data_IF_348930266935
#
_entry.id   IF_348930266935
#
_cell.length_a   1.000
_cell.length_b   1.000
_cell.length_c   1.000
_cell.angle_alpha   90.00
_cell.angle_beta   90.00
_cell.angle_gamma   90.00
#
_symmetry.space_group_name_H-M   'P 1'
#
loop_
_entity.id
_entity.type
_entity.pdbx_description
1 polymer ?
#
# COMPACT_ATOMS: atom_id res chain seq x y z
N UNK A 1 4.39 30.87 2.01
CA UNK A 1 4.53 29.73 1.09
C UNK A 1 4.20 28.78 2.43
N UNK A 2 2.98 27.64 1.68
CA UNK A 2 2.22 26.84 3.23
C UNK A 2 3.59 25.73 2.86
N UNK A 3 4.46 25.17 4.18
CA UNK A 3 5.14 24.70 4.40
C UNK A 3 5.17 23.64 4.90
N UNK A 4 3.77 23.34 4.99
CA UNK A 4 3.37 21.84 5.75
C UNK A 4 3.03 20.66 4.45
N UNK A 5 4.14 19.76 4.71
CA UNK A 5 4.25 19.01 3.15
C UNK A 5 3.29 17.02 3.54
N UNK A 6 2.70 18.16 4.99
CA UNK A 6 1.82 16.36 5.25
C UNK A 6 0.64 16.17 4.93
N UNK A 7 -0.12 17.91 4.10
CA UNK A 7 -1.59 18.04 4.00
C UNK A 7 -1.84 17.36 2.96
N UNK A 8 -2.52 16.57 2.75
CA UNK A 8 -2.96 15.66 1.05
C UNK A 8 -3.52 17.24 -0.44
N UNK A 9 -4.07 18.13 0.79
CA UNK A 9 -4.34 18.84 -0.62
C UNK A 9 -3.96 20.41 0.42
N UNK A 10 -3.53 20.87 -0.35
CA UNK A 10 -2.69 22.44 0.29
C UNK A 10 -3.10 23.39 -1.17
N UNK A 11 -3.54 25.02 0.21
CA UNK A 11 -3.34 26.32 -0.60
C UNK A 11 -1.87 26.35 -0.88
N UNK A 12 -0.97 26.59 -2.03
CA UNK A 12 -0.13 27.48 -2.11
C UNK A 12 0.41 29.11 -1.82
N UNK A 13 -0.68 29.66 -2.25
CA UNK A 13 -1.00 30.77 -2.62
C UNK A 13 -1.62 31.59 -3.92
N UNK A 14 -1.47 30.86 -4.83
CA UNK A 14 -1.93 31.01 -6.20
C UNK A 14 -2.98 29.99 -6.76
N UNK A 15 -2.44 28.71 -6.33
CA UNK A 15 -3.02 27.72 -6.34
C UNK A 15 -3.31 26.15 -5.22
N UNK A 16 -3.67 25.15 -5.75
CA UNK A 16 -4.04 23.96 -4.75
C UNK A 16 -3.00 22.93 -5.62
N UNK A 17 -2.28 22.11 -4.49
CA UNK A 17 -1.61 21.11 -4.62
C UNK A 17 -1.88 19.92 -4.29
N UNK A 18 -2.50 19.08 -4.72
CA UNK A 18 -2.66 17.87 -4.16
C UNK A 18 -1.97 16.69 -4.25
N UNK A 19 -1.97 16.32 -3.10
CA UNK A 19 -0.15 15.64 -2.90
C UNK A 19 -0.32 13.92 -2.77
N UNK A 20 -2.04 13.47 -2.86
CA UNK A 20 -2.30 12.45 -2.73
C UNK A 20 -2.15 10.75 -3.63
N UNK A 21 -1.78 11.59 -5.12
CA UNK A 21 -1.31 10.53 -6.41
C UNK A 21 -0.39 10.07 -5.99
N UNK A 22 -0.23 9.04 -6.41
CA UNK A 22 1.00 8.07 -6.48
C UNK A 22 2.07 8.04 -7.65
N UNK A 23 3.19 8.10 -7.10
CA UNK A 23 3.53 8.14 -8.95
C UNK A 23 3.61 7.44 -10.12
N UNK A 24 2.96 6.13 -9.48
CA UNK A 24 2.53 5.65 -11.22
C UNK A 24 1.62 5.94 -11.82
N UNK A 25 0.49 6.79 -10.86
CA UNK A 25 -0.63 7.15 -11.24
C UNK A 25 -0.89 7.89 -12.42
N UNK A 26 -1.88 7.62 -13.56
CA UNK A 26 -2.38 8.51 -14.38
C UNK A 26 -2.63 9.75 -13.74
N UNK A 27 -2.07 10.93 -13.79
CA UNK A 27 -2.82 12.26 -13.88
C UNK A 27 -4.27 12.83 -14.16
N UNK A 28 -4.47 11.71 -15.37
CA UNK A 28 -5.89 11.71 -15.89
C UNK A 28 -7.31 11.22 -14.77
N UNK A 29 -6.82 10.46 -13.92
CA UNK A 29 -8.03 9.93 -13.10
C UNK A 29 -8.39 10.74 -11.74
N UNK A 30 -7.27 11.75 -11.22
CA UNK A 30 -7.34 12.58 -9.94
C UNK A 30 -8.49 13.79 -10.97
N UNK A 31 -7.67 14.34 -12.11
CA UNK A 31 -8.10 15.62 -12.68
C UNK A 31 -9.13 15.36 -13.07
N UNK A 32 -9.88 14.48 -13.78
CA UNK A 32 -11.67 14.00 -13.89
C UNK A 32 -12.10 14.54 -12.80
N UNK A 33 -11.77 14.11 -11.68
CA UNK A 33 -12.80 13.79 -10.45
C UNK A 33 -12.70 15.29 -9.55
N UNK A 34 -11.73 16.09 -9.37
CA UNK A 34 -11.10 17.28 -8.91
C UNK A 34 -12.18 18.30 -9.77
N UNK A 35 -11.70 18.10 -11.42
CA UNK A 35 -12.34 18.81 -12.13
C UNK A 35 -14.38 18.75 -12.23
N UNK A 36 -14.43 17.68 -11.86
CA UNK A 36 -15.77 17.13 -11.91
C UNK A 36 -16.48 17.54 -10.73
N UNK A 37 -15.67 17.50 -9.49
CA UNK A 37 -16.23 17.98 -7.93
C UNK A 37 -16.32 19.46 -8.20
N UNK A 38 -15.31 20.05 -8.72
CA UNK A 38 -15.21 21.69 -9.29
C UNK A 38 -16.68 21.97 -9.87
N UNK A 39 -16.92 21.44 -10.72
CA UNK A 39 -17.90 21.71 -11.60
C UNK A 39 -19.28 21.73 -11.17
N UNK A 40 -19.11 20.77 -10.13
CA UNK A 40 -20.79 20.41 -9.81
C UNK A 40 -20.51 21.34 -8.47
N UNK A 41 -20.20 21.88 -7.40
CA UNK A 41 -19.99 23.27 -6.70
C UNK A 41 -20.10 24.25 -7.03
N UNK A 42 -19.48 24.66 -8.17
CA UNK A 42 -19.83 26.05 -8.99
C UNK A 42 -20.98 25.68 -9.54
N UNK A 43 -21.77 24.79 -10.13
CA UNK A 43 -23.23 25.11 -10.77
C UNK A 43 -24.50 24.80 -9.85
N UNK A 44 -24.01 24.39 -8.42
CA UNK A 44 -24.90 24.67 -7.29
C UNK A 44 -24.84 26.55 -6.75
N UNK A 45 -23.71 26.68 -6.55
CA UNK A 45 -23.48 28.10 -6.15
C UNK A 45 -24.22 29.22 -7.47
N UNK A 46 -24.17 28.82 -9.13
CA UNK A 46 -24.91 29.65 -10.08
C UNK A 46 -26.07 29.73 -9.72
N UNK A 47 -26.61 28.15 -9.73
CA UNK A 47 -28.24 27.93 -9.03
C UNK A 47 -28.65 28.62 -8.65
N UNK A 48 -28.36 28.81 -7.21
CA UNK A 48 -28.31 29.51 -6.14
C UNK A 48 -28.70 31.43 -6.51
N UNK A 49 -27.49 31.47 -7.13
CA UNK A 49 -27.13 33.39 -7.20
C UNK A 49 -27.82 33.94 -8.46
N UNK A 50 -28.13 33.02 -9.25
CA UNK A 50 -28.90 33.67 -10.55
C UNK A 50 -30.62 33.92 -9.96
N UNK A 51 -30.90 32.97 -9.25
CA UNK A 51 -31.96 33.03 -8.45
C UNK A 51 -32.32 34.44 -7.80
N UNK A 52 -31.50 35.19 -7.21
CA UNK A 52 -31.18 36.21 -6.20
C UNK A 52 -31.69 36.76 -6.49
N UNK A 53 -32.52 37.66 -6.07
CA UNK A 53 -33.11 38.88 -6.21
C UNK A 53 -32.13 40.52 -5.72
N UNK A 54 -31.42 39.94 -4.52
CA UNK A 54 -30.25 40.82 -3.98
C UNK A 54 -29.00 39.81 -4.46
N UNK A 55 -28.29 40.06 -5.32
CA UNK A 55 -27.43 39.04 -5.63
C UNK A 55 -25.79 39.16 -4.00
N UNK A 56 -25.68 40.28 -3.92
CA UNK A 56 -24.49 40.63 -3.08
C UNK A 56 -24.94 39.77 -1.66
N UNK A 57 -26.24 40.56 -1.30
CA UNK A 57 -26.89 39.61 -0.10
C UNK A 57 -26.75 38.17 -0.22
N UNK A 58 -26.70 37.97 -0.90
CA UNK A 58 -27.16 36.25 -1.58
C UNK A 58 -25.76 35.34 -1.54
N UNK A 59 -24.31 36.59 -2.04
CA UNK A 59 -23.31 35.94 -1.97
C UNK A 59 -22.82 35.95 -0.56
N UNK A 60 -23.00 36.73 0.20
CA UNK A 60 -22.27 37.06 1.49
C UNK A 60 -22.97 36.06 2.28
N UNK A 61 -24.45 35.64 2.08
CA UNK A 61 -25.02 34.32 3.03
C UNK A 61 -24.59 33.21 2.49
N UNK A 62 -23.77 32.83 0.97
CA UNK A 62 -23.21 31.54 0.65
C UNK A 62 -22.10 31.76 1.05
N UNK A 63 -21.08 32.61 1.34
CA UNK A 63 -19.49 32.46 1.54
C UNK A 63 -20.00 32.09 2.88
N UNK A 64 -20.52 32.76 3.83
CA UNK A 64 -20.63 32.14 5.41
C UNK A 64 -20.96 31.04 5.46
N UNK A 65 -22.16 30.51 5.30
CA UNK A 65 -22.61 29.28 4.97
C UNK A 65 -21.52 27.85 4.61
N UNK A 66 -20.90 28.48 3.51
CA UNK A 66 -19.75 27.14 2.85
C UNK A 66 -19.11 27.00 3.91
N UNK A 67 -18.66 28.33 4.15
CA UNK A 67 -17.21 28.09 5.42
C UNK A 67 -17.70 27.85 6.48
N UNK A 68 -19.04 28.04 7.21
CA UNK A 68 -19.37 27.16 7.82
C UNK A 68 -19.32 25.02 7.99
N UNK A 69 -19.96 24.99 7.14
CA UNK A 69 -20.32 23.65 6.48
C UNK A 69 -19.34 23.37 6.67
N UNK A 70 -18.31 23.43 5.44
CA UNK A 70 -16.75 22.47 5.45
C UNK A 70 -16.01 22.95 6.05
N UNK A 71 -15.77 23.87 7.23
CA UNK A 71 -14.59 24.56 8.58
C UNK A 71 -13.71 22.45 8.58
N UNK A 72 -14.98 21.67 8.98
CA UNK A 72 -14.35 20.63 9.40
C UNK A 72 -13.12 20.10 8.58
N UNK A 73 -13.69 20.12 7.21
CA UNK A 73 -11.79 19.65 6.42
C UNK A 73 -10.65 20.88 6.28
N UNK A 74 -10.62 21.40 7.00
CA UNK A 74 -9.49 22.48 7.19
C UNK A 74 -8.75 22.65 8.08
N UNK A 75 -7.43 21.57 7.73
CA UNK A 75 -6.61 21.53 8.81
C UNK A 75 -5.24 22.49 8.90
N UNK A 76 -4.60 22.72 9.71
CA UNK A 76 -3.55 23.57 9.60
C UNK A 76 -1.93 22.42 10.12
N UNK A 77 -2.24 21.66 10.91
CA UNK A 77 -1.34 20.92 12.08
C UNK A 77 -0.59 19.54 11.50
N UNK A 78 0.16 19.07 12.13
CA UNK A 78 0.81 17.99 11.54
C UNK A 78 -0.61 16.60 10.95
N UNK A 79 -0.26 16.45 9.93
CA UNK A 79 -1.28 14.95 9.36
C UNK A 79 -1.15 13.78 9.78
N UNK A 80 0.57 13.69 10.32
CA UNK A 80 0.72 12.06 10.38
C UNK A 80 1.19 11.94 12.15
N UNK A 81 0.74 12.69 12.85
CA UNK A 81 0.29 12.69 14.17
C UNK A 81 -1.16 11.77 14.18
N UNK A 82 -1.04 10.63 15.40
CA UNK A 82 -2.52 9.95 15.93
C UNK A 82 -3.38 11.15 16.66
N UNK A 83 -3.01 11.81 16.95
CA UNK A 83 -3.46 12.98 17.65
C UNK A 83 -4.81 13.65 16.17
N UNK A 84 -3.94 13.46 14.87
CA UNK A 84 -4.57 14.12 13.55
C UNK A 84 -5.95 12.75 13.15
N UNK A 85 -5.91 11.41 13.81
CA UNK A 85 -6.21 10.72 13.14
C UNK A 85 -7.20 10.32 14.42
N UNK A 86 -7.16 9.94 15.39
CA UNK A 86 -8.63 10.59 16.33
C UNK A 86 -9.37 12.23 16.39
N UNK A 87 -8.77 13.39 15.66
CA UNK A 87 -9.41 14.39 15.40
C UNK A 87 -10.32 14.59 14.54
N UNK A 88 -9.48 13.54 12.81
CA UNK A 88 -10.41 13.43 12.04
C UNK A 88 -11.53 12.49 11.56
N UNK A 89 -11.43 11.75 12.65
CA UNK A 89 -12.71 10.30 12.70
C UNK A 89 -14.11 11.18 13.78
N UNK A 90 -13.41 11.87 14.54
CA UNK A 90 -14.21 13.28 15.46
C UNK A 90 -15.26 13.90 14.19
N UNK A 91 -14.35 14.68 13.23
CA UNK A 91 -15.03 15.22 12.11
C UNK A 91 -16.01 14.84 11.21
N UNK A 92 -15.60 13.44 11.17
CA UNK A 92 -16.39 12.53 9.79
C UNK A 92 -15.62 12.32 8.79
N UNK A 93 -14.29 12.31 8.92
CA UNK A 93 -12.89 12.27 7.91
C UNK A 93 -12.73 10.93 8.14
N UNK A 94 -12.78 10.46 6.41
CA UNK A 94 -12.66 9.22 6.20
C UNK A 94 -11.36 8.63 6.43
N UNK A 95 -10.30 7.64 7.01
CA UNK A 95 -9.21 7.42 7.21
C UNK A 95 -9.53 5.71 6.36
N UNK A 96 -9.74 5.86 5.24
CA UNK A 96 -9.13 4.36 4.99
C UNK A 96 -7.73 3.71 4.25
N UNK A 97 -7.67 3.19 5.08
CA UNK A 97 -6.03 2.38 4.34
C UNK A 97 -5.73 1.04 3.77
N UNK A 98 -6.53 0.70 3.12
CA UNK A 98 -6.31 0.05 2.34
C UNK A 98 -7.45 0.05 1.01
N UNK A 99 -6.64 -0.42 -0.34
CA UNK A 99 -7.42 -0.26 -1.58
C UNK A 99 -8.75 -1.15 -1.31
N UNK A 100 -9.00 -2.30 -0.70
CA UNK A 100 -10.36 -3.50 -1.30
C UNK A 100 -11.42 -2.32 -0.12
N UNK A 101 -10.84 -1.80 1.06
CA UNK A 101 -11.64 -0.74 1.42
C UNK A 101 -12.18 0.51 0.70
N UNK A 102 -11.24 1.21 -0.04
CA UNK A 102 -11.85 2.51 -0.54
C UNK A 102 -12.58 2.30 -1.95
N UNK A 103 -12.23 1.29 -2.79
CA UNK A 103 -12.14 1.19 -4.00
C UNK A 103 -14.10 0.89 -4.19
N UNK A 104 -14.68 -0.11 -3.27
CA UNK A 104 -16.13 0.14 -3.07
C UNK A 104 -17.26 0.55 -3.31
N UNK A 105 -16.18 1.93 -2.25
CA UNK A 105 -16.95 3.57 -2.29
C UNK A 105 -17.02 4.49 -3.68
N UNK A 106 -15.82 3.85 -4.87
CA UNK A 106 -16.00 4.51 -6.17
C UNK A 106 -17.30 4.26 -6.62
N UNK A 107 -18.11 3.56 -6.12
CA UNK A 107 -19.58 3.38 -6.88
C UNK A 107 -20.10 3.42 -5.85
N UNK A 108 -20.40 4.55 -4.58
CA UNK A 108 -21.11 5.11 -3.62
C UNK A 108 -21.94 6.02 -4.46
N UNK A 109 -23.50 6.09 -4.08
CA UNK A 109 -24.85 6.34 -4.88
C UNK A 109 -24.22 8.02 -4.74
N UNK A 110 -23.61 8.79 -3.62
CA UNK A 110 -23.55 10.17 -4.36
C UNK A 110 -22.66 10.66 -5.36
N UNK A 111 -21.47 9.49 -5.33
CA UNK A 111 -20.79 9.88 -6.74
C UNK A 111 -21.46 9.02 -8.05
N UNK A 112 -21.99 8.50 -7.92
CA UNK A 112 -22.78 7.71 -9.03
C UNK A 112 -23.50 8.80 -9.69
N UNK A 113 -24.59 9.40 -8.71
CA UNK A 113 -25.16 10.97 -9.25
C UNK A 113 -24.66 11.98 -9.83
N UNK A 114 -23.37 12.26 -8.89
CA UNK A 114 -22.38 13.57 -9.54
C UNK A 114 -21.85 13.18 -10.27
N UNK A 115 -21.03 11.88 -11.02
CA UNK A 115 -20.33 11.62 -12.48
C UNK A 115 -21.72 11.47 -13.59
N UNK A 116 -23.27 11.02 -13.45
CA UNK A 116 -24.32 10.96 -14.42
C UNK A 116 -24.63 12.46 -14.51
N UNK A 117 -24.96 12.91 -13.79
CA UNK A 117 -25.11 14.79 -13.81
C UNK A 117 -24.47 15.71 -14.48
N UNK A 118 -22.87 15.19 -14.41
CA UNK A 118 -21.90 16.11 -15.48
C UNK A 118 -21.33 15.04 -16.97
N UNK A 119 -21.97 14.26 -16.97
CA UNK A 119 -22.24 13.13 -18.22
C UNK A 119 -20.42 12.51 -18.42
N UNK A 120 -20.25 12.07 -17.21
CA UNK A 120 -18.59 11.73 -17.20
C UNK A 120 -18.44 10.32 -17.27
N UNK A 121 -19.96 9.64 -16.37
CA UNK A 121 -19.76 8.08 -16.62
C UNK A 121 -21.43 7.67 -16.45
N UNK A 122 -21.77 7.16 -16.62
CA UNK A 122 -22.82 5.96 -16.46
C UNK A 122 -22.61 5.18 -14.77
N UNK A 123 -23.64 5.04 -14.38
CA UNK A 123 -23.23 3.56 -12.98
C UNK A 123 -23.02 2.58 -13.75
N UNK A 124 -22.97 1.87 -15.05
CA UNK A 124 -22.36 1.13 -14.95
C UNK A 124 -21.22 1.40 -15.80
N UNK A 125 -20.12 2.32 -15.92
CA UNK A 125 -18.76 2.50 -16.48
C UNK A 125 -18.34 2.35 -14.89
N UNK A 126 -19.03 3.25 -13.81
CA UNK A 126 -18.30 3.55 -12.52
C UNK A 126 -18.01 1.75 -12.01
N UNK A 127 -18.94 0.87 -11.76
CA UNK A 127 -19.06 -0.37 -11.54
C UNK A 127 -18.13 -1.33 -11.98
N UNK A 128 -17.56 -1.13 -13.88
CA UNK A 128 -16.89 -1.54 -14.38
C UNK A 128 -15.53 -1.15 -14.01
N UNK A 129 -15.23 0.26 -13.81
CA UNK A 129 -14.22 0.74 -13.33
C UNK A 129 -13.61 0.05 -12.55
N UNK A 130 -14.43 0.54 -11.22
CA UNK A 130 -14.31 -0.31 -9.70
C UNK A 130 -13.74 -1.95 -9.88
N UNK A 131 -14.52 -2.62 -10.62
CA UNK A 131 -14.23 -3.70 -10.73
C UNK A 131 -12.74 -4.20 -11.50
N UNK A 132 -12.19 -3.64 -12.26
CA UNK A 132 -10.84 -3.08 -12.72
C UNK A 132 -9.72 -2.96 -12.54
N UNK A 133 -10.33 -1.71 -11.47
CA UNK A 133 -9.21 -1.19 -9.75
C UNK A 133 -9.28 -2.85 -9.28
N UNK A 134 -9.88 -3.36 -8.51
CA UNK A 134 -10.18 -4.15 -7.79
C UNK A 134 -9.35 -5.50 -8.41
N UNK A 135 -9.21 -5.54 -9.81
CA UNK A 135 -8.46 -6.72 -10.72
C UNK A 135 -7.29 -6.42 -10.52
N UNK A 136 -7.13 -5.49 -10.90
CA UNK A 136 -5.58 -4.95 -10.72
C UNK A 136 -4.59 -5.19 -9.84
N UNK A 137 -5.43 -4.94 -8.79
CA UNK A 137 -4.84 -4.68 -7.26
C UNK A 137 -5.01 -6.22 -7.10
N UNK A 138 -5.75 -7.34 -7.24
CA UNK A 138 -5.35 -8.65 -6.77
C UNK A 138 -4.39 -9.04 -7.74
N UNK A 139 -4.07 -8.88 -9.19
CA UNK A 139 -3.20 -9.16 -9.83
C UNK A 139 -1.82 -8.92 -9.77
N UNK A 140 -1.90 -7.44 -9.05
CA UNK A 140 -0.43 -7.23 -8.73
C UNK A 140 0.40 -8.18 -7.01
N UNK A 141 -0.87 -8.13 -6.17
CA UNK A 141 -0.35 -8.70 -5.34
C UNK A 141 0.04 -10.73 -5.53
N UNK A 142 -0.78 -10.99 -6.32
CA UNK A 142 -0.35 -12.32 -6.86
C UNK A 142 0.42 -12.80 -7.62
N UNK A 143 0.99 -11.71 -8.75
CA UNK A 143 2.51 -11.52 -9.17
C UNK A 143 3.25 -11.53 -8.50
N UNK A 144 2.91 -10.69 -7.73
CA UNK A 144 3.95 -10.39 -6.68
C UNK A 144 4.67 -11.19 -5.48
N UNK A 145 3.21 -12.06 -5.34
CA UNK A 145 3.69 -13.37 -4.33
C UNK A 145 4.36 -14.03 -5.15
N UNK A 146 3.80 -14.67 -6.17
CA UNK A 146 4.26 -15.55 -7.30
C UNK A 146 5.78 -15.45 -7.47
N UNK A 147 6.17 -14.38 -7.62
CA UNK A 147 7.60 -13.87 -8.11
C UNK A 147 8.52 -14.32 -6.60
N UNK A 148 8.01 -13.61 -5.16
CA UNK A 148 8.36 -13.89 -3.99
C UNK A 148 8.91 -15.59 -4.00
N UNK A 149 7.43 -16.18 -3.73
CA UNK A 149 7.67 -17.80 -4.05
C UNK A 149 8.85 -18.27 -4.96
N UNK A 150 8.98 -17.76 -5.51
CA UNK A 150 9.63 -18.46 -6.87
C UNK A 150 10.85 -17.94 -6.07
N UNK A 151 11.64 -16.91 -5.96
CA UNK A 151 12.71 -15.83 -5.68
C UNK A 151 13.26 -17.16 -4.45
N UNK A 152 12.62 -17.20 -3.49
CA UNK A 152 12.90 -17.94 -2.36
C UNK A 152 13.41 -19.76 -2.53
N UNK A 153 12.09 -19.98 -3.09
CA UNK A 153 12.39 -21.58 -3.84
C UNK A 153 13.42 -21.75 -4.78
N UNK A 154 13.97 -21.11 -5.35
CA UNK A 154 15.03 -21.70 -6.40
C UNK A 154 16.48 -20.51 -6.25
N UNK A 155 16.28 -19.52 -5.46
CA UNK A 155 17.59 -18.38 -5.15
C UNK A 155 17.58 -18.98 -3.81
N UNK A 156 17.14 -18.36 -3.18
CA UNK A 156 17.33 -18.00 -1.43
C UNK A 156 17.77 -19.19 -0.63
N UNK A 157 16.94 -20.37 -0.69
CA UNK A 157 17.00 -21.58 0.02
C UNK A 157 17.72 -22.50 -0.63
N UNK A 158 18.48 -22.25 -1.59
CA UNK A 158 19.56 -22.94 -1.97
C UNK A 158 20.94 -22.32 -1.71
N UNK A 159 20.77 -20.84 -1.56
CA UNK A 159 21.68 -19.58 -0.91
C UNK A 159 21.99 -20.41 0.28
N UNK A 160 21.14 -20.38 0.99
CA UNK A 160 21.34 -20.95 2.72
C UNK A 160 21.62 -22.26 2.64
N UNK A 161 21.30 -23.06 2.04
CA UNK A 161 21.73 -25.01 1.93
C UNK A 161 23.30 -24.72 1.59
N UNK A 162 23.61 -24.14 0.78
CA UNK A 162 25.17 -24.08 -0.05
C UNK A 162 26.15 -23.40 0.90
N UNK A 163 25.68 -22.18 1.90
CA UNK A 163 26.22 -21.84 3.09
C UNK A 163 26.63 -22.54 4.37
N UNK A 164 25.28 -23.20 4.83
CA UNK A 164 24.90 -24.14 5.61
C UNK A 164 26.63 -25.37 5.64
N UNK A 165 26.30 -25.39 4.27
CA UNK A 165 27.46 -26.90 3.82
C UNK A 165 28.47 -26.38 4.16
N UNK A 166 28.95 -25.32 3.37
CA UNK A 166 30.52 -24.89 3.62
C UNK A 166 30.52 -24.48 5.15
N UNK A 167 29.61 -24.24 6.39
CA UNK A 167 30.58 -23.77 7.48
C UNK A 167 30.12 -25.12 8.32
N UNK A 168 29.83 -26.11 7.29
CA UNK A 168 29.57 -27.91 8.16
C UNK A 168 30.18 -28.41 8.08
N UNK A 169 31.50 -28.48 6.84
CA UNK A 169 32.58 -28.37 6.38
C UNK A 169 33.51 -28.23 7.24
N UNK A 170 33.70 -26.64 7.25
CA UNK A 170 34.64 -26.47 8.11
C UNK A 170 34.45 -26.94 9.75
N UNK A 171 33.41 -27.09 10.22
CA UNK A 171 33.42 -27.30 11.57
C UNK A 171 33.83 -28.87 11.66
N UNK A 172 33.76 -29.78 10.55
CA UNK A 172 33.86 -31.08 10.14
C UNK A 172 35.74 -31.27 10.63
N UNK A 173 36.47 -30.08 9.88
CA UNK A 173 37.62 -30.23 9.41
C UNK A 173 38.43 -29.68 10.58
N UNK A 174 37.75 -28.58 11.02
CA UNK A 174 38.80 -28.55 12.45
C UNK A 174 38.73 -29.88 13.44
N UNK A 175 37.45 -30.09 13.51
CA UNK A 175 37.27 -31.76 14.54
C UNK A 175 38.61 -32.38 13.87
N UNK A 176 38.52 -33.00 12.63
CA UNK A 176 39.22 -33.85 12.16
C UNK A 176 41.15 -33.29 13.02
N UNK A 177 41.12 -31.98 12.92
CA UNK A 177 42.74 -31.90 13.05
C UNK A 177 43.04 -31.98 14.78
N UNK A 178 42.13 -31.45 15.36
CA UNK A 178 42.05 -31.63 16.88
C UNK A 178 40.45 -31.41 17.54
N UNK A 179 39.79 -32.35 18.44
CA UNK A 179 38.97 -32.66 19.40
C UNK A 179 38.92 -31.14 20.19
N UNK A 180 39.77 -30.54 20.01
CA UNK A 180 40.28 -29.14 21.78
C UNK A 180 39.41 -27.96 20.42
N UNK A 181 39.46 -27.90 19.19
CA UNK A 181 39.23 -26.75 18.72
C UNK A 181 37.80 -26.40 18.76
N UNK A 182 37.60 -25.21 19.34
CA UNK A 182 35.75 -24.93 19.38
C UNK A 182 35.39 -24.15 17.93
N UNK A 183 34.44 -24.88 17.67
CA UNK A 183 33.24 -24.66 16.34
C UNK A 183 31.83 -24.39 16.49
N UNK A 184 31.91 -23.44 17.97
CA UNK A 184 30.59 -23.05 18.60
C UNK A 184 29.86 -22.23 17.84
N UNK A 185 30.55 -21.36 16.92
CA UNK A 185 30.64 -20.11 15.75
C UNK A 185 29.87 -20.63 14.78
N UNK A 186 30.62 -22.23 13.92
CA UNK A 186 29.96 -22.65 13.17
C UNK A 186 28.42 -23.59 13.02
N UNK A 187 28.64 -24.16 14.49
CA UNK A 187 27.34 -24.85 14.89
C UNK A 187 26.05 -24.53 15.35
N UNK A 188 26.60 -23.19 15.58
CA UNK A 188 25.25 -22.02 16.21
C UNK A 188 24.48 -21.40 15.13
N UNK A 189 25.56 -21.14 14.09
CA UNK A 189 25.12 -20.37 12.76
C UNK A 189 24.53 -21.11 11.63
N UNK A 190 24.79 -22.77 12.09
CA UNK A 190 24.30 -23.28 10.73
C UNK A 190 22.82 -23.91 11.34
N UNK A 191 23.02 -23.94 12.58
CA UNK A 191 21.86 -24.72 13.41
C UNK A 191 20.57 -23.11 13.03
N UNK A 192 21.07 -22.20 13.39
CA UNK A 192 19.82 -20.74 13.14
C UNK A 192 19.58 -20.96 11.88
N UNK A 193 20.43 -20.68 10.55
CA UNK A 193 20.48 -21.45 9.41
C UNK A 193 19.45 -22.43 8.77
N UNK A 194 19.47 -23.30 9.63
CA UNK A 194 18.68 -24.11 9.40
C UNK A 194 17.04 -24.59 9.89
N UNK A 195 17.18 -23.49 11.06
CA UNK A 195 15.98 -23.51 11.43
C UNK A 195 15.03 -22.25 10.77
N UNK A 196 15.66 -21.24 10.33
CA UNK A 196 15.13 -19.93 9.42
C UNK A 196 14.55 -21.07 8.28
N UNK A 197 15.57 -21.64 7.49
CA UNK A 197 15.61 -22.69 6.50
C UNK A 197 13.86 -23.17 5.93
N UNK A 198 14.00 -24.20 7.51
CA UNK A 198 12.52 -24.64 7.84
C UNK A 198 11.59 -23.37 7.76
N UNK A 199 11.92 -22.58 8.63
CA UNK A 199 10.46 -21.52 8.76
C UNK A 199 10.25 -20.81 7.00
N UNK A 200 11.26 -20.23 5.94
CA UNK A 200 11.00 -19.93 4.74
C UNK A 200 10.68 -21.25 4.21
N UNK A 201 10.88 -22.54 4.17
CA UNK A 201 9.73 -23.14 3.14
C UNK A 201 8.37 -23.35 3.86
N UNK A 202 8.12 -23.46 5.37
CA UNK A 202 6.96 -23.16 5.73
C UNK A 202 6.25 -22.00 5.23
N UNK A 203 6.93 -20.62 5.34
CA UNK A 203 5.94 -19.44 4.73
C UNK A 203 5.48 -19.37 3.62
N UNK A 204 6.50 -19.76 2.59
CA UNK A 204 6.57 -19.96 1.37
C UNK A 204 5.78 -20.67 1.31
N UNK A 205 4.82 -22.20 1.44
CA UNK A 205 3.90 -23.15 1.32
C UNK A 205 2.72 -22.86 2.00
N UNK A 206 2.45 -22.10 3.08
CA UNK A 206 1.82 -21.09 3.79
C UNK A 206 0.79 -20.35 2.60
N UNK A 207 2.19 -19.89 1.96
CA UNK A 207 1.68 -18.10 0.66
C UNK A 207 1.27 -18.66 -0.38
N UNK A 208 1.67 -19.81 -0.64
CA UNK A 208 0.93 -20.62 -1.97
C UNK A 208 -0.17 -20.91 -2.14
N UNK A 209 -0.44 -21.70 -0.75
CA UNK A 209 -1.86 -22.05 -0.39
C UNK A 209 -2.87 -20.74 -0.22
N UNK A 210 -2.65 -19.66 0.19
CA UNK A 210 -3.13 -18.63 0.37
C UNK A 210 -3.67 -18.22 -1.14
N UNK A 211 -2.38 -18.35 -1.99
CA UNK A 211 -2.70 -17.72 -3.27
C UNK A 211 -3.69 -18.63 -3.96
N UNK A 212 -3.96 -19.87 -3.56
CA UNK A 212 -4.51 -20.95 -4.28
C UNK A 212 -6.16 -20.41 -3.60
N UNK A 213 -6.23 -20.55 -2.70
CA UNK A 213 -7.53 -19.76 -1.76
C UNK A 213 -7.88 -18.44 -2.67
N UNK A 214 -7.56 -17.47 -2.61
CA UNK A 214 -7.94 -16.58 -3.62
C UNK A 214 -8.97 -16.54 -4.80
N UNK A 215 -8.64 -17.91 -5.12
CA UNK A 215 -9.91 -17.84 -6.34
C UNK A 215 -10.70 -18.93 -5.97
N UNK A 216 -11.06 -19.37 -4.92
CA UNK A 216 -12.44 -19.71 -4.04
C UNK A 216 -13.63 -18.60 -3.66
N UNK A 217 -13.07 -17.51 -3.70
CA UNK A 217 -13.90 -16.11 -3.34
C UNK A 217 -14.64 -15.92 -4.50
N UNK A 218 -15.96 -15.14 -4.62
CA UNK A 218 -16.94 -15.54 -5.74
C UNK A 218 -17.10 -14.02 -6.19
N UNK A 219 -16.79 -12.91 -5.46
CA UNK A 219 -16.50 -11.64 -6.11
C UNK A 219 -15.00 -10.99 -5.82
N UNK A 220 -14.75 -10.12 -6.77
CA UNK A 220 -13.30 -9.76 -6.80
C UNK A 220 -13.11 -8.39 -5.26
N UNK A 221 -14.32 -8.03 -4.71
CA UNK A 221 -14.12 -7.10 -3.50
C UNK A 221 -13.83 -8.27 -2.70
N UNK A 222 -14.22 -9.59 -2.57
CA UNK A 222 -13.87 -10.80 -1.17
C UNK A 222 -12.45 -11.16 -1.45
N UNK A 223 -12.01 -11.41 -2.85
CA UNK A 223 -10.44 -11.68 -3.35
C UNK A 223 -9.46 -10.61 -3.27
N UNK A 224 -10.44 -9.06 -3.04
CA UNK A 224 -9.13 -8.20 -2.76
C UNK A 224 -9.10 -8.18 -1.13
N UNK A 225 -9.90 -8.26 -1.01
CA UNK A 225 -10.49 -8.33 0.83
C UNK A 225 -9.12 -9.71 1.59
N UNK A 226 -9.28 -10.85 0.89
CA UNK A 226 -8.84 -11.82 1.22
C UNK A 226 -6.76 -11.49 0.95
N UNK A 227 -6.68 -11.38 -0.51
CA UNK A 227 -5.54 -10.93 -0.50
C UNK A 227 -4.59 -9.67 0.44
N UNK A 228 -5.76 -8.93 0.78
CA UNK A 228 -5.17 -7.47 1.98
C UNK A 228 -4.77 -8.35 3.09
N UNK A 229 -6.00 -9.32 3.45
CA UNK A 229 -6.02 -9.58 5.04
C UNK A 229 -4.91 -11.28 5.22
N UNK A 230 -4.82 -11.71 4.50
CA UNK A 230 -3.82 -13.06 4.18
C UNK A 230 -2.63 -12.97 3.49
N UNK A 231 -3.19 -12.65 1.72
CA UNK A 231 -1.69 -13.32 1.06
C UNK A 231 -0.62 -11.88 1.43
N UNK A 232 -1.19 -10.59 1.48
CA UNK A 232 -0.16 -9.62 1.79
C UNK A 232 0.26 -9.73 3.29
N UNK A 233 -0.56 -10.49 4.03
CA UNK A 233 0.36 -10.78 5.64
C UNK A 233 1.32 -11.81 5.47
N UNK A 234 1.11 -12.91 4.67
CA UNK A 234 2.42 -13.92 4.51
C UNK A 234 3.28 -13.21 3.96
N UNK A 235 3.27 -12.31 2.59
CA UNK A 235 4.37 -11.92 1.97
C UNK A 235 5.12 -11.67 3.38
N UNK A 236 4.60 -10.41 4.56
CA UNK A 236 5.44 -9.68 5.08
C UNK A 236 5.95 -10.84 6.17
N UNK A 237 5.35 -11.83 6.91
CA UNK A 237 5.31 -12.76 7.31
C UNK A 237 7.19 -13.55 6.76
N UNK A 238 6.86 -14.12 5.46
CA UNK A 238 7.79 -14.87 4.87
C UNK A 238 9.14 -13.70 4.82
N UNK A 239 9.18 -12.94 4.20
CA UNK A 239 9.83 -11.54 4.40
C UNK A 239 10.76 -11.37 5.18
N UNK A 240 9.94 -11.30 6.27
CA UNK A 240 11.04 -11.04 7.82
C UNK A 240 11.88 -12.15 8.08
N UNK A 241 11.60 -13.34 7.37
CA UNK A 241 12.64 -14.71 8.50
C UNK A 241 13.33 -14.82 7.19
N UNK A 242 13.19 -14.34 5.79
CA UNK A 242 14.21 -14.07 4.57
C UNK A 242 15.46 -12.58 5.04
N UNK A 243 14.87 -11.72 5.70
CA UNK A 243 15.76 -10.73 6.15
C UNK A 243 16.28 -11.33 7.32
N UNK A 244 16.04 -11.81 7.91
CA UNK A 244 16.96 -12.41 9.19
C UNK A 244 18.42 -13.40 9.00
N UNK A 245 17.74 -14.34 7.47
CA UNK A 245 18.60 -15.00 7.43
C UNK A 245 19.65 -14.65 6.23
N UNK A 246 19.40 -13.24 5.61
CA UNK A 246 19.98 -12.30 4.95
C UNK A 246 21.31 -12.20 5.42
N UNK A 247 21.12 -11.33 6.81
CA UNK A 247 22.02 -10.92 8.21
C UNK A 247 23.01 -12.52 8.53
N UNK A 248 22.67 -13.37 8.21
CA UNK A 248 23.47 -14.50 8.71
C UNK A 248 24.71 -15.47 7.62
N UNK A 249 23.98 -14.74 5.98
CA UNK A 249 24.60 -15.48 4.99
C UNK A 249 25.93 -14.61 4.69
N UNK A 250 27.06 -15.66 4.06
CA UNK A 250 27.98 -14.34 3.60
C UNK A 250 27.45 -13.49 2.25
N UNK A 251 27.97 -12.44 1.96
CA UNK A 251 27.88 -11.82 0.82
C UNK A 251 27.79 -12.33 -0.38
N UNK A 252 29.42 -13.76 -0.57
CA UNK A 252 29.55 -14.54 -1.40
C UNK A 252 28.64 -15.30 -1.72
N UNK A 253 27.50 -15.89 -0.57
CA UNK A 253 26.41 -16.85 -1.33
C UNK A 253 24.87 -16.21 -1.22
N UNK A 254 25.28 -15.28 -0.96
CA UNK A 254 23.98 -14.46 -1.10
C UNK A 254 23.45 -13.62 -2.46
N UNK A 255 22.30 -14.38 -3.30
CA UNK A 255 22.21 -14.02 -4.65
C UNK A 255 21.85 -12.43 -4.99
N UNK A 256 21.09 -11.80 -3.80
CA UNK A 256 20.80 -10.68 -4.12
C UNK A 256 21.57 -9.76 -3.63
N UNK A 257 21.59 -8.47 -4.52
CA UNK A 257 22.23 -6.55 -3.72
C UNK A 257 21.31 -6.66 -2.51
N UNK A 258 22.35 -6.35 -1.36
CA UNK A 258 21.89 -5.82 -0.19
C UNK A 258 21.30 -4.04 -0.37
N UNK A 259 20.40 -3.47 0.47
CA UNK A 259 19.82 -2.59 0.55
C UNK A 259 20.86 -1.24 0.43
N UNK A 260 22.38 -1.88 1.02
CA UNK A 260 23.35 -1.06 0.86
C UNK A 260 23.89 -0.79 -0.76
N UNK A 261 23.97 -1.84 -1.07
CA UNK A 261 24.40 -1.98 -2.64
C UNK A 261 23.51 -1.29 -3.86
N UNK A 262 22.02 -1.24 -3.48
CA UNK A 262 20.96 -0.98 -4.33
C UNK A 262 20.94 0.66 -4.24
N UNK A 263 21.41 1.33 -3.24
CA UNK A 263 20.71 2.92 -2.36
C UNK A 263 22.23 3.63 -2.59
N UNK A 264 23.32 2.84 -2.55
CA UNK A 264 24.60 3.89 -2.44
C UNK A 264 25.69 2.78 -3.24
N UNK A 265 25.34 2.07 -3.82
CA UNK A 265 26.46 1.02 -4.82
C UNK A 265 27.98 0.84 -3.97
N UNK A 266 27.60 0.51 -2.71
CA UNK A 266 28.83 0.45 -1.53
C UNK A 266 28.72 -1.26 -0.95
#
# INVERSE_FOLDING_TARGET
TDRNRTSPFAFTGNKFEFRMPGSTFSIAGPNMVLNTIVAEELSQFADLLEQASDFTAALNKLIRRTIREHKRIIFNGNNYTDEWVEEAERRGLLNLRTTPEVLPLFAAEKNVRLFAKHCIFTETEIRSRMEILLDNYIKTIQIESLTMVELVKKEILPAIIAYTRELSAAALDKRSLSAEIDISVELDTVRRLSSLAACIKADAEKLESALVEVRTHPTAAEQASFCRATVFVAMQELRTVVDEAETLVSAKHWPFPTYGELLYGI
#
